data_IF_839708713124
#
_entry.id   IF_839708713124
#
_cell.length_a   1.000
_cell.length_b   1.000
_cell.length_c   1.000
_cell.angle_alpha   90.00
_cell.angle_beta   90.00
_cell.angle_gamma   90.00
#
_symmetry.space_group_name_H-M   'P 1'
#
loop_
_entity.id
_entity.type
_entity.pdbx_description
1 polymer ?
#
# COMPACT_ATOMS: atom_id res chain seq x y z
N UNK A 1 21.50 -11.76 -13.50
CA UNK A 1 20.95 -11.81 -15.42
C UNK A 1 21.65 -10.43 -14.99
N UNK A 2 21.99 -10.64 -16.79
CA UNK A 2 21.98 -8.74 -17.47
C UNK A 2 20.43 -8.37 -17.76
N UNK A 3 20.92 -7.03 -18.03
CA UNK A 3 19.99 -6.75 -18.19
C UNK A 3 19.23 -6.60 -19.70
N UNK A 4 19.77 -7.40 -20.63
CA UNK A 4 19.47 -7.75 -21.90
C UNK A 4 18.55 -9.36 -22.10
N UNK A 5 17.48 -8.94 -22.46
CA UNK A 5 16.18 -9.99 -22.26
C UNK A 5 15.23 -9.95 -21.43
N UNK A 6 15.12 -9.16 -20.96
CA UNK A 6 13.57 -8.98 -19.18
C UNK A 6 12.30 -8.86 -20.34
N UNK A 7 11.36 -9.56 -20.45
CA UNK A 7 10.30 -8.65 -20.94
C UNK A 7 9.93 -7.74 -20.28
N UNK A 8 9.40 -7.08 -21.06
CA UNK A 8 8.76 -5.44 -20.96
C UNK A 8 7.49 -5.69 -20.16
N UNK A 9 6.89 -4.66 -19.55
CA UNK A 9 5.95 -4.52 -18.41
C UNK A 9 4.65 -4.50 -19.40
N UNK A 10 4.68 -3.83 -20.98
CA UNK A 10 3.84 -3.73 -21.52
C UNK A 10 2.95 -5.00 -21.98
N UNK A 11 3.91 -6.65 -22.16
CA UNK A 11 3.38 -7.56 -22.48
C UNK A 11 2.24 -7.85 -21.29
N UNK A 12 2.03 -7.41 -20.09
CA UNK A 12 1.01 -7.81 -19.36
C UNK A 12 0.39 -6.40 -19.01
N UNK A 13 0.78 -5.44 -19.51
CA UNK A 13 -0.14 -4.33 -19.34
C UNK A 13 -2.12 -4.76 -20.22
N UNK A 14 -2.82 -4.06 -19.28
CA UNK A 14 -4.37 -3.83 -19.70
C UNK A 14 -4.53 -2.46 -19.64
N UNK A 15 -5.22 -2.46 -21.18
CA UNK A 15 -6.52 -1.22 -21.15
C UNK A 15 -7.25 -1.04 -19.41
N UNK A 16 -7.20 0.23 -19.15
CA UNK A 16 -7.77 0.81 -18.10
C UNK A 16 -9.23 0.27 -18.01
N UNK A 17 -10.04 -0.34 -17.29
CA UNK A 17 -11.39 -0.68 -17.75
C UNK A 17 -12.13 0.29 -17.03
N UNK A 18 -11.31 1.77 -16.20
CA UNK A 18 -11.93 3.16 -15.87
C UNK A 18 -10.84 3.84 -15.70
N UNK A 19 -11.53 5.39 -15.53
CA UNK A 19 -10.50 5.99 -15.32
C UNK A 19 -11.14 7.43 -15.06
N UNK A 20 -11.07 7.42 -13.71
CA UNK A 20 -11.65 8.65 -13.01
C UNK A 20 -11.28 10.46 -13.57
N UNK A 21 -11.85 11.49 -13.20
CA UNK A 21 -11.29 12.64 -13.85
C UNK A 21 -11.22 13.66 -12.29
N UNK A 22 -10.44 14.51 -11.99
CA UNK A 22 -10.30 15.05 -11.04
C UNK A 22 -11.62 15.75 -10.13
N UNK A 23 -12.42 15.97 -11.58
CA UNK A 23 -13.90 17.11 -10.99
C UNK A 23 -14.98 15.83 -10.46
N UNK A 24 -14.47 14.57 -10.90
CA UNK A 24 -15.92 13.29 -10.79
C UNK A 24 -15.77 13.65 -9.27
N UNK A 25 -17.34 12.61 -8.48
CA UNK A 25 -18.10 12.88 -7.56
C UNK A 25 -17.08 11.37 -6.91
N UNK A 26 -16.98 11.39 -5.43
CA UNK A 26 -16.51 9.64 -5.06
C UNK A 26 -17.86 8.75 -4.77
N UNK A 27 -18.85 9.11 -4.70
CA UNK A 27 -19.88 8.35 -5.22
C UNK A 27 -19.75 7.52 -6.88
N UNK A 28 -20.04 8.48 -7.81
CA UNK A 28 -19.36 7.87 -9.20
C UNK A 28 -18.60 6.98 -9.26
N UNK A 29 -17.62 7.48 -8.60
CA UNK A 29 -15.98 6.64 -8.95
C UNK A 29 -16.35 5.29 -8.13
N UNK A 30 -16.78 5.04 -6.96
CA UNK A 30 -17.28 4.17 -5.99
C UNK A 30 -17.80 2.93 -6.39
N UNK A 31 -19.13 3.39 -7.42
CA UNK A 31 -19.94 2.57 -7.84
C UNK A 31 -19.28 1.85 -9.32
N UNK A 32 -18.42 2.74 -10.28
CA UNK A 32 -17.67 2.05 -11.25
C UNK A 32 -16.56 0.76 -10.46
N UNK A 33 -15.83 1.19 -9.25
CA UNK A 33 -15.04 0.49 -8.85
C UNK A 33 -15.76 -1.13 -7.99
N UNK A 34 -16.74 -0.62 -7.51
CA UNK A 34 -17.32 -1.87 -7.38
C UNK A 34 -18.05 -2.92 -9.06
N UNK A 35 -18.95 -2.11 -9.49
CA UNK A 35 -19.24 -2.44 -10.73
C UNK A 35 -18.18 -3.64 -11.37
N UNK A 36 -17.00 -3.05 -11.77
CA UNK A 36 -15.87 -3.46 -12.32
C UNK A 36 -14.70 -4.23 -11.09
N UNK A 37 -14.92 -4.55 -9.99
CA UNK A 37 -14.34 -5.19 -8.99
C UNK A 37 -12.45 -4.13 -9.00
N UNK A 38 -12.30 -3.14 -9.01
CA UNK A 38 -11.63 -2.18 -9.09
C UNK A 38 -11.15 -2.03 -8.10
N UNK A 39 -9.98 -2.02 -7.41
CA UNK A 39 -9.11 -1.78 -6.04
C UNK A 39 -8.81 -0.28 -6.03
N UNK A 40 -8.44 0.00 -7.01
CA UNK A 40 -7.74 1.37 -7.72
C UNK A 40 -8.16 2.03 -9.07
N UNK A 41 -8.07 3.07 -9.05
CA UNK A 41 -8.09 3.72 -10.35
C UNK A 41 -7.39 4.80 -10.48
N UNK A 42 -6.94 5.18 -11.92
CA UNK A 42 -6.00 6.14 -12.11
C UNK A 42 -7.16 7.57 -12.83
N UNK A 43 -6.31 8.57 -12.06
CA UNK A 43 -6.84 9.75 -12.02
C UNK A 43 -6.10 10.86 -13.06
N UNK A 44 -7.11 10.89 -14.85
CA UNK A 44 -6.58 11.54 -15.47
C UNK A 44 -6.68 12.90 -15.70
N UNK A 45 -5.74 14.30 -16.39
CA UNK A 45 -6.58 15.38 -16.31
C UNK A 45 -6.48 16.01 -17.62
N UNK A 46 -6.09 16.88 -17.96
CA UNK A 46 -6.67 17.50 -19.43
C UNK A 46 -5.07 16.48 -20.18
N UNK A 47 -5.23 16.13 -21.59
CA UNK A 47 -4.67 15.58 -22.67
C UNK A 47 -4.09 14.11 -21.93
N UNK A 48 -4.92 13.39 -21.36
CA UNK A 48 -4.44 12.11 -20.63
C UNK A 48 -3.68 12.01 -19.76
N UNK A 49 -2.78 13.36 -19.19
CA UNK A 49 -1.75 13.45 -18.10
C UNK A 49 -2.64 12.49 -17.11
N UNK A 50 -1.52 11.68 -16.58
CA UNK A 50 -1.74 11.28 -14.77
C UNK A 50 -1.43 12.11 -13.88
N UNK A 51 -2.83 12.10 -13.15
CA UNK A 51 -2.47 13.39 -12.29
C UNK A 51 -3.12 12.87 -10.70
N UNK A 52 -3.26 11.54 -10.78
CA UNK A 52 -3.53 11.62 -9.37
C UNK A 52 -3.90 9.75 -9.46
N UNK A 53 -3.93 8.72 -8.48
CA UNK A 53 -4.51 7.48 -8.41
C UNK A 53 -5.67 7.34 -6.90
N UNK A 54 -6.76 6.67 -6.87
CA UNK A 54 -8.03 6.66 -5.93
C UNK A 54 -8.02 5.34 -5.93
N UNK A 55 -8.08 4.87 -4.44
CA UNK A 55 -8.15 3.45 -3.94
C UNK A 55 -9.22 3.65 -3.28
N UNK A 56 -9.63 2.17 -2.50
CA UNK A 56 -10.42 2.68 -1.15
C UNK A 56 -10.19 3.28 -0.07
N UNK A 57 -8.47 2.93 0.24
CA UNK A 57 -8.20 3.25 1.17
C UNK A 57 -8.33 4.71 1.76
N UNK A 58 -7.56 5.23 0.26
CA UNK A 58 -7.74 6.61 0.50
C UNK A 58 -9.26 7.85 0.96
N UNK A 59 -10.56 7.10 0.03
CA UNK A 59 -11.58 7.24 0.75
C UNK A 59 -12.13 6.93 1.61
N UNK A 60 -11.75 5.89 2.38
CA UNK A 60 -11.77 5.81 3.78
C UNK A 60 -11.02 6.43 4.86
N UNK A 61 -9.99 6.72 4.50
CA UNK A 61 -8.81 7.88 5.46
C UNK A 61 -9.32 9.08 5.40
N UNK A 62 -9.97 9.72 4.22
CA UNK A 62 -10.50 11.01 4.20
C UNK A 62 -11.73 10.97 4.42
N UNK A 63 -12.42 10.00 4.97
CA UNK A 63 -13.50 10.12 5.46
C UNK A 63 -14.62 10.67 4.30
N UNK A 64 -14.34 10.56 2.90
CA UNK A 64 -14.94 11.36 2.25
C UNK A 64 -16.28 11.16 1.61
N UNK A 65 -17.23 12.53 1.47
CA UNK A 65 -18.79 11.87 1.24
C UNK A 65 -18.75 11.94 0.10
N UNK A 66 -19.75 11.00 -0.36
CA UNK A 66 -20.38 10.68 -1.89
C UNK A 66 -19.98 12.10 -2.64
N UNK A 67 -20.20 13.13 -2.14
CA UNK A 67 -20.38 14.34 -3.15
C UNK A 67 -18.78 14.77 -3.05
N UNK A 68 -17.61 14.80 -2.01
CA UNK A 68 -16.39 14.99 -2.40
C UNK A 68 -16.12 14.73 -3.96
N UNK A 69 -15.15 15.48 -4.19
CA UNK A 69 -14.47 15.34 -5.60
C UNK A 69 -13.14 14.65 -5.24
N UNK A 70 -12.99 13.83 -6.76
CA UNK A 70 -11.76 13.19 -6.56
C UNK A 70 -10.26 13.50 -6.13
N UNK A 71 -10.36 14.86 -7.09
CA UNK A 71 -8.82 15.62 -6.79
C UNK A 71 -8.98 16.15 -5.03
N UNK A 72 -9.68 15.90 -4.35
CA UNK A 72 -9.44 16.17 -2.92
C UNK A 72 -9.08 14.75 -2.04
N UNK A 73 -9.36 13.85 -2.78
CA UNK A 73 -9.20 12.37 -1.89
C UNK A 73 -7.90 11.75 -2.72
N UNK A 74 -7.55 11.97 -3.76
CA UNK A 74 -6.68 11.39 -5.06
C UNK A 74 -5.38 11.09 -4.08
N UNK A 75 -4.72 10.22 -4.39
CA UNK A 75 -3.37 10.47 -3.87
C UNK A 75 -2.66 10.79 -5.03
N UNK A 76 -1.17 10.99 -4.82
CA UNK A 76 -0.41 11.67 -5.76
C UNK A 76 -0.26 10.59 -6.68
N UNK A 77 0.23 10.45 -8.15
CA UNK A 77 0.46 9.75 -9.00
C UNK A 77 1.69 8.83 -8.81
N UNK A 78 1.51 8.15 -9.07
CA UNK A 78 2.61 7.14 -9.50
C UNK A 78 2.57 6.42 -10.41
N UNK A 79 3.84 5.77 -11.04
CA UNK A 79 3.29 5.28 -12.46
C UNK A 79 4.85 4.56 -13.36
N UNK A 80 4.87 3.45 -13.82
CA UNK A 80 5.94 2.75 -14.48
C UNK A 80 5.52 3.35 -16.26
N UNK A 81 7.22 3.66 -16.86
CA UNK A 81 6.98 4.12 -18.40
C UNK A 81 6.77 2.61 -18.79
N UNK A 82 6.22 2.62 -20.28
CA UNK A 82 6.49 1.57 -20.92
C UNK A 82 7.61 1.55 -21.29
N UNK A 83 8.24 -0.07 -21.22
CA UNK A 83 9.33 -0.19 -21.66
C UNK A 83 10.20 -0.83 -20.45
N UNK A 84 10.04 -0.59 -19.00
CA UNK A 84 10.24 -0.88 -17.87
C UNK A 84 10.49 -2.66 -17.96
N UNK A 85 11.64 -3.35 -17.46
CA UNK A 85 11.36 -4.39 -17.19
C UNK A 85 10.62 -5.05 -16.34
N UNK A 86 9.79 -5.94 -16.53
CA UNK A 86 9.13 -6.53 -15.59
C UNK A 86 9.41 -6.93 -14.09
N UNK A 87 10.48 -7.69 -14.01
CA UNK A 87 11.50 -7.80 -12.68
C UNK A 87 11.55 -6.43 -12.04
N UNK A 88 11.72 -5.22 -13.18
CA UNK A 88 12.12 -3.59 -12.14
C UNK A 88 10.53 -3.09 -11.91
N UNK A 89 9.52 -3.67 -12.24
CA UNK A 89 7.95 -3.15 -12.23
C UNK A 89 7.82 -3.98 -11.14
N UNK A 90 8.26 -5.71 -11.18
CA UNK A 90 7.54 -6.20 -9.35
C UNK A 90 8.36 -5.34 -8.36
N UNK A 91 9.42 -5.02 -8.54
CA UNK A 91 10.32 -4.09 -7.19
C UNK A 91 9.52 -3.43 -6.98
N UNK A 92 8.96 -2.77 -8.13
CA UNK A 92 8.07 -1.12 -7.52
C UNK A 92 6.82 -1.03 -7.34
N UNK A 93 5.79 -2.69 -7.66
CA UNK A 93 4.81 -2.81 -6.96
C UNK A 93 5.01 -3.35 -5.22
N UNK A 94 6.23 -3.90 -4.82
CA UNK A 94 6.47 -3.82 -3.91
C UNK A 94 6.98 -2.78 -2.50
N UNK A 95 7.69 -1.58 -3.49
CA UNK A 95 8.08 -0.35 -2.72
C UNK A 95 7.25 0.01 -2.64
N UNK A 96 6.27 0.83 -3.52
CA UNK A 96 4.64 1.15 -3.31
C UNK A 96 3.76 0.81 -2.50
N UNK A 97 3.76 -1.11 -2.63
CA UNK A 97 2.54 -1.66 -2.01
C UNK A 97 1.56 -1.49 -2.71
N UNK A 98 1.67 -1.23 -4.08
CA UNK A 98 0.84 -0.52 -5.29
C UNK A 98 -0.07 -1.95 -5.34
N UNK A 99 -1.88 -1.75 -5.46
CA UNK A 99 -2.10 -2.74 -6.05
C UNK A 99 -2.97 -2.90 -7.69
N UNK A 100 -2.39 -1.22 -7.97
CA UNK A 100 -2.59 -1.13 -9.22
C UNK A 100 -1.24 -0.01 -9.65
N UNK A 101 -1.00 -0.45 -11.02
CA UNK A 101 0.27 0.63 -11.44
C UNK A 101 -0.17 1.32 -12.50
N UNK A 102 -0.32 2.50 -12.87
CA UNK A 102 -0.57 2.95 -14.32
C UNK A 102 0.65 2.95 -15.21
N UNK A 103 0.71 2.27 -16.44
CA UNK A 103 1.61 2.75 -17.32
C UNK A 103 1.59 3.81 -17.99
N UNK A 104 2.56 4.62 -18.32
CA UNK A 104 2.98 6.04 -19.28
C UNK A 104 3.64 5.71 -20.11
N UNK A 105 3.44 7.04 -21.04
CA UNK A 105 4.20 7.70 -22.02
C UNK A 105 5.67 8.37 -20.66
N UNK A 106 6.40 8.69 -21.62
CA UNK A 106 7.98 9.98 -21.40
C UNK A 106 7.15 11.22 -20.84
N UNK A 107 5.85 10.86 -21.77
CA UNK A 107 5.52 12.74 -21.71
C UNK A 107 4.10 12.60 -20.81
N UNK A 108 4.29 11.54 -19.51
CA UNK A 108 3.12 11.20 -18.45
C UNK A 108 1.74 10.80 -18.45
N UNK A 109 1.45 10.18 -20.11
CA UNK A 109 0.17 10.03 -20.43
C UNK A 109 0.09 9.17 -20.19
N UNK A 110 -1.15 8.90 -19.62
CA UNK A 110 -1.66 7.45 -19.40
C UNK A 110 -1.88 6.13 -20.28
N UNK A 111 -1.51 4.97 -20.68
CA UNK A 111 -1.44 4.28 -21.80
C UNK A 111 -1.82 3.43 -21.57
N UNK A 112 -1.66 2.11 -19.89
CA UNK A 112 -2.67 1.51 -19.72
C UNK A 112 -2.53 1.46 -18.45
N UNK A 113 -2.67 0.44 -17.55
CA UNK A 113 -2.85 -0.67 -16.21
C UNK A 113 -2.17 -1.61 -15.97
N UNK A 114 -1.35 -1.95 -14.55
CA UNK A 114 -1.21 -3.86 -14.10
C UNK A 114 -1.57 -3.71 -13.15
N UNK A 115 -2.04 -4.80 -12.82
CA UNK A 115 -2.47 -4.81 -11.39
C UNK A 115 -1.86 -5.98 -10.86
N UNK A 116 -1.89 -6.23 -9.63
CA UNK A 116 -1.31 -7.02 -8.91
C UNK A 116 -1.49 -9.08 -9.24
N UNK A 117 -2.77 -8.83 -9.83
CA UNK A 117 -3.05 -10.02 -10.36
C UNK A 117 -2.48 -10.72 -11.74
N UNK A 118 -2.30 -9.14 -12.30
CA UNK A 118 -1.16 -9.64 -13.67
C UNK A 118 -0.42 -10.20 -13.36
N UNK A 119 0.67 -9.60 -12.38
CA UNK A 119 1.55 -9.67 -11.62
C UNK A 119 1.56 -11.03 -11.19
N UNK A 120 0.83 -11.72 -11.05
CA UNK A 120 0.91 -12.95 -9.71
C UNK A 120 0.95 -13.90 -10.93
N UNK A 121 -0.15 -13.24 -12.08
CA UNK A 121 -0.46 -14.75 -12.93
C UNK A 121 0.53 -14.60 -14.01
N UNK A 122 1.17 -13.65 -14.70
CA UNK A 122 2.68 -13.92 -15.21
C UNK A 122 3.87 -14.86 -14.35
N UNK A 123 4.19 -14.46 -13.30
CA UNK A 123 5.16 -14.94 -12.38
C UNK A 123 4.39 -16.42 -11.99
N UNK A 124 3.34 -17.05 -12.22
CA UNK A 124 2.66 -18.27 -12.12
C UNK A 124 2.60 -19.11 -14.03
N UNK A 125 2.52 -18.64 -15.03
CA UNK A 125 2.74 -18.92 -16.05
C UNK A 125 4.27 -18.94 -16.79
N UNK A 126 5.33 -18.36 -15.86
CA UNK A 126 6.88 -18.10 -16.47
C UNK A 126 7.48 -18.61 -15.16
N UNK A 127 7.11 -19.69 -14.11
CA UNK A 127 7.63 -20.11 -12.70
C UNK A 127 8.54 -19.33 -12.51
N UNK A 128 8.07 -18.29 -12.00
CA UNK A 128 8.55 -17.52 -11.45
C UNK A 128 8.60 -17.21 -9.55
N UNK A 129 7.44 -18.00 -9.27
CA UNK A 129 7.07 -18.02 -7.91
C UNK A 129 8.02 -18.79 -7.13
N UNK A 130 8.51 -18.20 -6.19
CA UNK A 130 9.67 -19.20 -5.39
C UNK A 130 9.14 -20.47 -4.78
N UNK A 131 9.85 -21.25 -5.00
CA UNK A 131 9.54 -22.52 -4.31
C UNK A 131 9.85 -22.71 -2.95
N UNK A 132 8.85 -22.04 -2.11
CA UNK A 132 8.53 -22.79 -0.46
C UNK A 132 7.48 -22.61 -0.27
N UNK A 133 7.57 -22.68 0.87
CA UNK A 133 6.24 -22.57 1.70
C UNK A 133 5.63 -21.41 2.19
N UNK A 134 3.87 -21.63 2.46
CA UNK A 134 3.21 -20.07 2.74
C UNK A 134 4.00 -19.79 4.36
N UNK A 135 4.71 -20.33 4.90
CA UNK A 135 5.15 -20.14 6.73
C UNK A 135 6.34 -19.58 5.99
N UNK A 136 6.88 -19.29 5.15
CA UNK A 136 8.06 -18.62 4.91
C UNK A 136 7.94 -17.34 4.06
N UNK A 137 6.50 -16.76 3.56
CA UNK A 137 6.38 -16.26 3.36
C UNK A 137 5.37 -15.31 4.05
N UNK A 138 4.17 -15.57 4.76
CA UNK A 138 3.85 -15.39 5.62
C UNK A 138 3.95 -14.15 6.72
N UNK A 139 2.91 -13.21 6.78
CA UNK A 139 3.11 -12.37 7.81
C UNK A 139 2.38 -12.84 9.28
N UNK A 140 3.36 -12.94 10.39
CA UNK A 140 2.64 -13.57 11.66
C UNK A 140 3.51 -12.32 13.01
N UNK A 141 2.49 -12.50 13.90
CA UNK A 141 1.67 -13.11 14.47
C UNK A 141 0.30 -12.43 13.57
N UNK A 142 -0.83 -12.95 13.39
CA UNK A 142 -1.84 -12.82 12.79
C UNK A 142 -2.67 -11.74 13.68
N UNK A 143 -3.53 -10.51 12.54
CA UNK A 143 -4.39 -9.66 13.50
C UNK A 143 -5.41 -10.08 12.95
N UNK A 144 -6.32 -10.78 14.17
CA UNK A 144 -7.28 -11.62 14.07
C UNK A 144 -9.02 -10.27 14.78
N UNK A 145 -10.02 -10.67 14.16
CA UNK A 145 -11.29 -9.99 15.13
C UNK A 145 -12.34 -10.97 15.43
N UNK A 146 -12.63 -11.18 16.83
CA UNK A 146 -14.03 -11.92 17.38
C UNK A 146 -15.21 -11.52 16.34
N UNK A 147 -15.72 -12.59 15.95
CA UNK A 147 -16.81 -12.50 15.27
C UNK A 147 -18.25 -11.31 15.60
N UNK A 148 -18.15 -11.35 16.94
CA UNK A 148 -19.46 -10.50 17.83
C UNK A 148 -18.51 -9.15 18.10
N UNK A 149 -17.08 -8.41 17.64
CA UNK A 149 -16.65 -7.11 17.51
C UNK A 149 -16.86 -6.60 16.57
N UNK A 150 -17.23 -5.02 16.76
CA UNK A 150 -17.93 -4.39 15.51
C UNK A 150 -17.08 -3.72 14.14
N UNK A 151 -18.21 -3.28 13.67
CA UNK A 151 -17.45 -2.69 12.27
C UNK A 151 -16.59 -1.93 12.69
N UNK A 152 -17.01 -0.97 13.45
CA UNK A 152 -16.25 0.78 13.68
C UNK A 152 -14.57 0.13 14.11
N UNK A 153 -14.45 -1.47 15.29
CA UNK A 153 -13.67 -1.98 15.60
C UNK A 153 -12.67 -2.69 14.60
N UNK A 154 -13.34 -3.17 13.94
CA UNK A 154 -12.73 -3.89 12.48
C UNK A 154 -12.02 -2.96 12.00
N UNK A 155 -12.34 -1.77 11.46
CA UNK A 155 -12.24 -0.36 10.39
C UNK A 155 -11.17 0.32 10.88
N UNK A 156 -10.76 0.36 12.30
CA UNK A 156 -10.10 1.01 13.82
C UNK A 156 -9.17 -0.08 13.65
N UNK A 157 -8.77 -1.57 13.49
CA UNK A 157 -7.77 -2.19 13.76
C UNK A 157 -7.21 -2.41 12.40
N UNK A 158 -7.94 -2.25 11.03
CA UNK A 158 -7.14 -2.01 9.70
C UNK A 158 -6.71 -0.96 9.28
N UNK A 159 -7.03 0.22 9.61
CA UNK A 159 -6.49 1.58 9.60
C UNK A 159 -5.29 1.45 10.24
N UNK A 160 -5.33 1.58 11.80
CA UNK A 160 -4.01 1.24 12.28
C UNK A 160 -2.89 0.60 12.38
N UNK A 161 -3.27 -0.78 11.90
CA UNK A 161 -2.49 -1.92 11.65
C UNK A 161 -1.43 -1.26 9.67
N UNK A 162 -2.34 -0.58 9.33
CA UNK A 162 -2.35 -0.42 7.99
C UNK A 162 -2.83 -2.36 7.15
N UNK A 163 -3.40 -2.77 7.41
CA UNK A 163 -3.88 -3.90 6.85
C UNK A 163 -5.39 -3.30 6.17
N UNK A 164 -5.59 -4.83 5.22
CA UNK A 164 -6.99 -4.57 4.38
C UNK A 164 -7.74 -5.62 5.09
N UNK A 165 -7.49 -6.79 5.20
CA UNK A 165 -8.40 -7.67 5.69
C UNK A 165 -8.13 -8.13 7.14
N UNK A 166 -9.21 -9.19 7.70
CA UNK A 166 -9.02 -9.29 9.37
C UNK A 166 -9.32 -10.63 9.23
N UNK A 167 -9.13 -12.05 9.33
CA UNK A 167 -9.42 -13.18 9.63
C UNK A 167 -10.63 -12.92 10.93
N UNK A 168 -11.78 -14.05 11.27
CA UNK A 168 -12.74 -13.54 11.81
C UNK A 168 -13.04 -14.75 12.78
N UNK A 169 -12.64 -15.21 13.77
CA UNK A 169 -12.39 -15.92 14.61
C UNK A 169 -13.66 -15.97 15.59
N UNK A 170 -14.17 -17.23 16.21
CA UNK A 170 -15.48 -17.67 17.45
C UNK A 170 -14.52 -17.68 18.57
N UNK A 171 -15.42 -17.76 19.84
CA UNK A 171 -14.49 -18.33 20.98
C UNK A 171 -13.95 -19.46 21.08
N UNK A 172 -13.78 -20.41 20.45
CA UNK A 172 -12.84 -21.24 20.43
C UNK A 172 -11.56 -20.88 19.80
N UNK A 173 -11.30 -19.88 19.32
CA UNK A 173 -10.22 -19.32 18.44
C UNK A 173 -9.99 -19.87 16.96
N UNK A 174 -11.44 -20.16 16.14
CA UNK A 174 -10.98 -20.66 15.17
C UNK A 174 -11.80 -19.90 13.77
N UNK A 175 -11.37 -20.27 13.21
CA UNK A 175 -11.42 -19.24 11.55
C UNK A 175 -12.83 -19.46 11.56
N UNK A 176 -13.74 -18.37 11.60
CA UNK A 176 -15.15 -18.25 10.72
C UNK A 176 -15.45 -17.36 9.96
N UNK A 177 -14.69 -16.67 8.93
CA UNK A 177 -14.69 -15.72 8.16
C UNK A 177 -13.74 -14.92 7.73
N UNK A 178 -13.98 -14.28 7.22
CA UNK A 178 -13.16 -12.83 6.73
C UNK A 178 -13.61 -11.82 6.25
N UNK A 179 -13.28 -10.68 7.13
CA UNK A 179 -13.91 -8.86 6.82
C UNK A 179 -12.55 -8.31 6.02
N UNK A 180 -12.70 -7.22 4.73
CA UNK A 180 -11.73 -6.57 4.48
C UNK A 180 -12.25 -4.90 4.40
N UNK A 181 -11.15 -4.89 4.11
CA UNK A 181 -11.66 -2.53 3.77
C UNK A 181 -12.30 -2.75 2.77
N UNK A 182 -12.38 -3.41 1.91
CA UNK A 182 -13.26 -3.14 0.79
C UNK A 182 -14.69 -3.33 0.96
N UNK A 183 -15.42 -4.74 2.24
CA UNK A 183 -17.09 -5.21 2.36
C UNK A 183 -17.02 -3.37 2.74
N UNK A 184 -16.30 -2.76 3.60
CA UNK A 184 -16.83 -2.00 5.14
C UNK A 184 -17.00 -0.75 4.18
N UNK A 185 -16.47 -0.45 3.26
CA UNK A 185 -16.16 0.91 2.01
C UNK A 185 -17.57 0.89 1.18
N UNK A 186 -17.47 -0.34 0.63
CA UNK A 186 -18.95 -0.77 -0.14
C UNK A 186 -20.04 -0.65 0.52
N UNK A 187 -20.16 -1.09 1.72
CA UNK A 187 -21.30 -0.98 2.79
C UNK A 187 -21.97 0.72 2.90
N UNK A 188 -20.84 1.28 3.59
CA UNK A 188 -20.82 2.60 3.96
C UNK A 188 -21.14 3.32 2.91
N UNK A 189 -21.01 3.61 1.61
CA UNK A 189 -21.34 4.33 0.55
C UNK A 189 -22.71 4.19 0.29
N UNK A 190 -23.33 2.80 0.57
CA UNK A 190 -24.42 1.85 0.46
C UNK A 190 -25.74 2.09 1.38
N UNK A 191 -25.57 3.06 2.14
CA UNK A 191 -26.34 3.01 3.43
C UNK A 191 -28.00 3.80 3.02
N UNK A 192 -27.50 4.85 1.84
CA UNK A 192 -28.68 5.12 1.52
C UNK A 192 -29.62 4.78 0.15
N UNK A 193 -28.67 3.96 -0.30
CA UNK A 193 -28.94 2.87 -1.69
C UNK A 193 -30.20 2.30 -1.10
N UNK A 194 -30.41 2.07 -0.28
CA UNK A 194 -31.18 0.66 0.39
C UNK A 194 -32.53 0.88 1.18
N UNK A 195 -33.05 1.87 0.42
CA UNK A 195 -34.73 3.05 0.85
C UNK A 195 -35.72 1.46 -0.26
N UNK A 196 -34.90 -0.05 -1.27
CA UNK A 196 -35.35 -0.34 -2.08
C UNK A 196 -34.56 -1.76 -2.55
N UNK A 197 -35.67 -2.55 -1.35
CA UNK A 197 -35.63 -3.91 -1.47
C UNK A 197 -34.09 -5.06 -0.82
N UNK A 198 -34.31 -5.06 -0.05
CA UNK A 198 -33.59 -6.39 0.71
C UNK A 198 -32.18 -6.44 1.82
N UNK A 199 -32.24 -5.13 2.42
CA UNK A 199 -31.38 -5.19 3.63
C UNK A 199 -32.33 -4.10 4.58
N UNK A 200 -33.45 -4.12 5.38
CA UNK A 200 -34.17 -3.57 6.19
C UNK A 200 -33.69 -3.03 7.17
N UNK A 201 -32.70 -3.49 8.44
CA UNK A 201 -31.89 -3.47 9.35
C UNK A 201 -31.37 -1.90 9.65
N UNK A 202 -30.46 -1.58 8.79
CA UNK A 202 -29.19 -0.78 9.10
C UNK A 202 -29.64 0.82 8.67
N UNK A 203 -30.63 1.26 9.23
CA UNK A 203 -31.05 2.94 9.18
C UNK A 203 -29.72 3.88 9.13
N UNK A 204 -28.92 3.78 9.54
CA UNK A 204 -28.10 4.60 9.74
C UNK A 204 -26.15 4.08 9.63
N UNK A 205 -25.23 5.24 9.47
CA UNK A 205 -24.06 4.52 9.72
C UNK A 205 -23.62 4.30 10.83
N UNK A 206 -24.01 4.84 11.91
CA UNK A 206 -23.73 4.38 13.27
C UNK A 206 -23.93 2.97 13.39
N UNK A 207 -25.39 2.56 13.27
CA UNK A 207 -26.02 1.18 13.18
C UNK A 207 -25.20 0.53 12.72
N UNK A 208 -24.71 1.02 11.13
CA UNK A 208 -23.65 -0.25 10.12
C UNK A 208 -22.05 -0.27 11.57
N UNK A 209 -21.57 0.80 11.89
CA UNK A 209 -20.57 1.06 12.66
C UNK A 209 -20.51 -0.10 14.10
N UNK A 210 -21.78 -0.17 14.28
CA UNK A 210 -21.94 -0.44 15.29
C UNK A 210 -22.23 -2.08 15.56
N UNK A 211 -22.89 -2.78 14.82
CA UNK A 211 -23.06 -3.95 14.11
C UNK A 211 -22.06 -5.16 14.55
N UNK A 212 -22.21 -6.15 14.42
CA UNK A 212 -21.09 -7.39 14.84
C UNK A 212 -20.39 -7.57 13.66
N UNK A 213 -18.98 -8.09 13.06
CA UNK A 213 -18.33 -8.67 12.03
C UNK A 213 -18.91 -9.65 11.13
N UNK A 214 -19.80 -10.28 11.94
CA UNK A 214 -20.25 -11.69 11.57
C UNK A 214 -21.26 -11.68 10.79
N UNK A 215 -21.89 -10.54 10.39
CA UNK A 215 -23.29 -9.60 10.05
C UNK A 215 -22.60 -9.51 8.18
N UNK A 216 -21.47 -8.69 8.24
CA UNK A 216 -20.73 -8.55 6.80
C UNK A 216 -19.40 -9.24 6.21
N UNK A 217 -18.81 -10.22 6.76
CA UNK A 217 -18.21 -11.12 7.06
C UNK A 217 -18.15 -11.79 5.56
N UNK A 218 -16.95 -12.34 5.06
CA UNK A 218 -17.36 -13.59 3.73
C UNK A 218 -17.23 -15.01 4.84
N UNK A 219 -18.25 -15.89 4.39
CA UNK A 219 -17.77 -17.23 5.09
C UNK A 219 -18.78 -18.03 4.10
N UNK A 220 -18.30 -19.08 3.61
CA UNK A 220 -17.44 -20.13 4.91
C UNK A 220 -15.68 -19.06 3.98
N UNK A 221 -15.09 -19.14 5.35
CA UNK A 221 -13.81 -18.35 4.93
C UNK A 221 -12.88 -19.19 3.74
N UNK A 222 -11.59 -18.48 2.62
CA UNK A 222 -10.82 -18.79 2.18
C UNK A 222 -9.72 -18.62 2.58
N UNK A 223 -8.64 -19.86 3.18
CA UNK A 223 -7.87 -20.34 3.78
C UNK A 223 -6.93 -21.39 3.20
N UNK A 224 -5.52 -21.30 3.75
CA UNK A 224 -4.62 -22.68 3.53
C UNK A 224 -3.58 -22.80 4.88
N UNK A 225 -3.39 -23.95 4.23
CA UNK A 225 -2.46 -24.36 5.88
C UNK A 225 -1.14 -24.03 5.61
N UNK A 226 -0.13 -24.03 6.45
CA UNK A 226 1.37 -23.27 6.83
C UNK A 226 1.99 -24.03 5.46
N UNK A 227 2.18 -24.92 5.95
CA UNK A 227 2.83 -25.83 4.98
C UNK A 227 2.69 -25.91 3.26
N UNK A 228 1.59 -25.20 2.73
CA UNK A 228 0.99 -25.41 1.56
C UNK A 228 2.12 -24.60 0.76
N UNK A 229 2.82 -25.54 -0.58
CA UNK A 229 3.39 -24.99 -1.48
C UNK A 229 2.96 -23.52 -1.74
N UNK A 230 3.79 -22.02 -1.73
CA UNK A 230 3.48 -21.06 -2.31
C UNK A 230 2.79 -21.12 -3.87
N UNK A 231 3.11 -21.44 -4.87
CA UNK A 231 2.63 -21.60 -5.88
C UNK A 231 1.27 -22.05 -5.62
N UNK A 232 0.59 -22.94 -4.81
CA UNK A 232 -0.23 -23.09 -4.35
C UNK A 232 -1.17 -22.20 -3.63
N UNK A 233 -0.60 -21.28 -3.19
CA UNK A 233 -1.14 -19.75 -2.51
C UNK A 233 -2.01 -18.93 -3.48
N UNK A 234 -0.88 -18.76 -4.51
CA UNK A 234 -0.69 -17.94 -6.06
C UNK A 234 -2.08 -18.18 -6.93
N UNK A 235 -2.19 -19.32 -6.99
CA UNK A 235 -3.46 -20.37 -7.47
C UNK A 235 -4.56 -20.19 -7.30
N UNK A 236 -4.66 -20.54 -5.92
CA UNK A 236 -5.68 -20.06 -4.78
C UNK A 236 -6.10 -18.30 -4.69
N UNK A 237 -5.24 -17.57 -4.54
CA UNK A 237 -5.41 -16.17 -5.00
C UNK A 237 -5.95 -15.59 -6.29
N UNK A 238 -5.62 -16.43 -7.52
CA UNK A 238 -6.11 -16.17 -8.74
C UNK A 238 -7.60 -16.46 -9.00
N UNK A 239 -7.46 -17.53 -8.72
CA UNK A 239 -8.94 -18.77 -9.02
C UNK A 239 -9.91 -18.16 -7.99
N UNK A 240 -9.85 -17.72 -6.68
CA UNK A 240 -11.05 -17.30 -5.89
C UNK A 240 -11.16 -15.34 -5.99
N UNK A 241 -10.62 -14.81 -7.04
CA UNK A 241 -9.95 -13.33 -6.98
C UNK A 241 -9.70 -12.91 -5.87
N UNK A 242 -8.87 -13.26 -4.78
CA UNK A 242 -9.13 -12.89 -3.43
C UNK A 242 -7.52 -11.94 -3.59
N UNK A 243 -6.97 -10.74 -3.28
CA UNK A 243 -5.67 -10.57 -2.64
C UNK A 243 -4.62 -11.05 -1.71
N UNK A 244 -5.43 -11.62 -0.93
CA UNK A 244 -4.83 -12.67 -0.24
C UNK A 244 -6.01 -13.06 0.82
N UNK A 245 -5.50 -14.05 1.69
CA UNK A 245 -5.90 -15.21 2.53
C UNK A 245 -5.45 -15.81 4.08
N UNK A 246 -6.19 -16.17 4.93
CA UNK A 246 -5.47 -16.65 6.06
C UNK A 246 -4.67 -18.17 6.36
N UNK A 247 -3.85 -17.90 6.90
CA UNK A 247 -3.09 -19.23 7.01
C UNK A 247 -3.35 -20.03 8.25
N UNK A 248 -3.63 -20.94 8.60
CA UNK A 248 -4.12 -21.97 9.52
C UNK A 248 -3.30 -23.49 10.05
N UNK A 249 -3.39 -23.73 11.37
CA UNK A 249 -3.17 -24.90 11.60
C UNK A 249 -4.20 -25.02 12.43
N UNK A 250 -4.66 -26.20 12.20
CA UNK A 250 -6.11 -27.32 13.02
C UNK A 250 -7.17 -26.37 12.51
N UNK A 251 -7.53 -25.12 12.03
CA UNK A 251 -8.45 -24.33 12.32
C UNK A 251 -8.39 -23.07 12.51
N UNK A 252 -7.10 -22.77 13.76
CA UNK A 252 -6.62 -21.61 14.32
C UNK A 252 -5.80 -20.86 13.22
N UNK A 253 -5.93 -19.34 13.15
CA UNK A 253 -5.03 -18.62 12.43
C UNK A 253 -3.89 -18.42 12.94
N UNK A 254 -2.70 -18.63 11.83
CA UNK A 254 -1.45 -18.45 12.50
C UNK A 254 -0.84 -17.40 11.93
N UNK A 255 -1.30 -17.15 10.51
CA UNK A 255 -0.70 -16.00 9.89
C UNK A 255 -1.43 -15.92 8.51
N UNK A 256 -1.08 -14.72 7.35
CA UNK A 256 -1.89 -14.12 6.50
C UNK A 256 -0.84 -14.10 5.60
N UNK A 257 -1.30 -14.41 4.81
CA UNK A 257 -0.72 -14.33 3.55
C UNK A 257 -1.37 -13.65 1.86
N UNK A 258 -0.47 -12.54 1.20
CA UNK A 258 -1.05 -11.71 0.27
C UNK A 258 -0.40 -12.10 -0.56
N UNK A 259 -0.87 -11.83 -2.11
CA UNK A 259 0.04 -11.48 -3.83
C UNK A 259 1.35 -10.45 -3.32
N UNK A 260 1.48 -9.55 -2.20
CA UNK A 260 2.76 -9.08 -1.57
C UNK A 260 3.22 -9.48 -1.28
N UNK A 261 3.28 -10.37 -0.33
CA UNK A 261 4.29 -11.05 0.67
C UNK A 261 5.05 -12.01 -0.52
N UNK A 262 4.04 -12.92 -1.80
CA UNK A 262 4.71 -13.16 -2.79
C UNK A 262 5.69 -12.65 -3.99
N UNK A 263 5.01 -11.54 -4.27
CA UNK A 263 6.03 -10.23 -5.03
C UNK A 263 7.61 -9.93 -4.44
N UNK A 264 7.43 -10.24 -2.55
CA UNK A 264 8.15 -9.54 -1.68
C UNK A 264 9.11 -10.53 -1.94
N UNK A 265 8.91 -12.25 -1.75
CA UNK A 265 9.99 -12.97 -1.54
C UNK A 265 10.61 -13.13 -3.00
N UNK A 266 9.84 -13.16 -4.11
CA UNK A 266 10.78 -12.75 -5.45
C UNK A 266 11.91 -11.82 -5.88
N UNK A 267 11.01 -10.86 -5.55
CA UNK A 267 12.27 -9.59 -5.03
C UNK A 267 13.60 -10.14 -4.41
N UNK A 268 13.37 -10.26 -3.39
CA UNK A 268 14.32 -10.80 -2.24
C UNK A 268 15.25 -11.79 -3.15
N UNK A 269 14.78 -12.46 -3.50
CA UNK A 269 15.69 -13.57 -4.29
C UNK A 269 16.70 -13.02 -5.45
N UNK A 270 16.14 -12.32 -6.21
CA UNK A 270 16.75 -11.58 -6.95
C UNK A 270 17.75 -10.76 -6.55
N UNK A 271 19.20 -11.30 -6.68
CA UNK A 271 20.49 -10.86 -6.13
C UNK A 271 20.39 -8.84 -6.17
N UNK A 272 20.08 -8.50 -7.20
CA UNK A 272 20.44 -7.19 -7.89
C UNK A 272 19.53 -6.22 -7.40
N UNK A 273 18.34 -6.69 -6.88
CA UNK A 273 17.03 -6.04 -6.36
C UNK A 273 17.30 -5.79 -5.14
N UNK A 274 17.72 -5.40 -4.42
CA UNK A 274 17.70 -5.16 -3.07
C UNK A 274 16.21 -4.21 -3.08
N UNK A 275 15.43 -4.30 -2.19
CA UNK A 275 14.54 -3.45 -2.12
C UNK A 275 15.22 -1.81 -1.59
N UNK A 276 14.84 -0.21 -1.91
CA UNK A 276 15.34 0.19 -1.17
C UNK A 276 15.32 0.15 -0.10
N UNK A 277 16.13 0.09 0.60
CA UNK A 277 16.18 0.07 2.43
C UNK A 277 17.36 0.93 2.94
N UNK A 278 16.01 2.05 3.77
CA UNK A 278 16.69 2.93 4.24
C UNK A 278 17.62 2.65 5.54
N UNK A 279 18.65 2.99 5.12
CA UNK A 279 20.02 3.08 5.98
C UNK A 279 20.26 3.42 6.90
N UNK A 280 19.55 2.37 7.98
CA UNK A 280 19.63 3.82 9.40
C UNK A 280 21.32 3.23 10.16
N UNK A 281 21.82 4.25 10.74
CA UNK A 281 22.90 4.22 11.48
C UNK A 281 22.54 3.69 12.28
N UNK A 282 23.99 3.14 13.28
CA UNK A 282 23.18 2.16 14.27
C UNK A 282 23.28 3.06 16.28
N UNK A 283 22.64 3.81 16.11
CA UNK A 283 22.16 5.25 16.99
C UNK A 283 20.84 4.30 17.20
N UNK A 284 19.69 3.46 17.27
CA UNK A 284 19.34 3.53 17.96
C UNK A 284 19.67 2.34 19.56
N UNK A 285 19.51 3.13 20.37
CA UNK A 285 19.78 2.08 21.44
C UNK A 285 19.24 1.49 22.31
N UNK A 286 19.32 -0.06 22.36
CA UNK A 286 19.02 -0.82 23.26
C UNK A 286 17.19 -1.63 23.44
N UNK A 287 16.25 -0.74 22.58
CA UNK A 287 14.95 -0.87 22.66
C UNK A 287 15.17 -1.62 21.04
N UNK A 288 14.17 -3.31 20.98
CA UNK A 288 13.39 -3.29 19.47
C UNK A 288 12.64 -3.29 19.43
N UNK A 289 11.44 -2.50 20.06
CA UNK A 289 10.25 -1.91 19.53
C UNK A 289 10.68 -0.32 19.45
N UNK A 290 11.20 0.03 19.54
CA UNK A 290 11.59 1.66 19.10
C UNK A 290 12.37 1.71 17.64
N UNK A 291 13.49 0.25 17.54
CA UNK A 291 13.76 0.32 16.13
C UNK A 291 12.73 -0.26 15.39
N UNK A 292 11.87 -1.09 15.32
CA UNK A 292 10.96 -1.26 14.65
C UNK A 292 10.02 -0.10 14.26
N UNK A 293 9.39 0.95 15.33
CA UNK A 293 8.91 1.95 14.67
C UNK A 293 9.72 2.96 13.91
N UNK A 294 10.60 2.78 14.36
CA UNK A 294 11.41 3.69 13.25
C UNK A 294 11.88 3.21 11.91
N UNK A 295 12.08 2.26 11.88
CA UNK A 295 11.89 1.20 10.49
C UNK A 295 10.57 1.56 9.68
N UNK A 296 9.60 0.77 10.23
CA UNK A 296 8.32 1.14 10.18
C UNK A 296 8.12 2.29 9.15
N UNK A 297 8.41 3.73 10.23
CA UNK A 297 8.12 4.83 9.74
C UNK A 297 9.01 5.45 8.50
N UNK A 298 10.17 5.31 8.61
CA UNK A 298 10.92 5.40 7.54
C UNK A 298 10.59 4.52 6.20
N UNK A 299 9.95 3.26 6.49
CA UNK A 299 10.20 2.61 5.08
C UNK A 299 8.96 2.93 4.54
N UNK A 300 7.50 3.53 5.27
CA UNK A 300 6.46 4.16 4.94
C UNK A 300 6.88 5.88 4.21
N UNK A 301 7.45 6.17 4.55
CA UNK A 301 7.97 7.55 4.18
C UNK A 301 8.82 7.31 2.57
N UNK A 302 9.69 6.16 2.73
CA UNK A 302 10.16 5.59 1.34
C UNK A 302 9.16 5.13 0.29
N UNK A 303 8.45 4.82 0.53
CA UNK A 303 7.65 3.93 -0.37
C UNK A 303 6.66 5.49 -0.90
N UNK A 304 6.43 6.36 0.36
CA UNK A 304 5.87 7.86 -0.30
C UNK A 304 6.65 8.27 -1.73
N UNK A 305 8.49 8.36 -1.36
CA UNK A 305 8.96 9.09 -2.01
C UNK A 305 9.36 8.39 -3.31
N UNK A 306 9.21 7.08 -3.03
CA UNK A 306 9.30 6.31 -4.27
C UNK A 306 8.13 6.42 -5.37
N UNK A 307 6.97 6.79 -4.48
CA UNK A 307 5.90 7.25 -5.42
C UNK A 307 5.64 8.20 -6.23
N UNK A 308 6.94 9.52 -5.40
CA UNK A 308 6.20 10.65 -6.31
C UNK A 308 7.69 10.77 -7.30
N UNK A 309 9.11 10.50 -7.14
CA UNK A 309 10.37 10.39 -7.65
C UNK A 309 10.98 8.91 -7.71
N UNK A 310 11.78 8.65 -8.68
CA UNK A 310 13.03 7.82 -8.92
C UNK A 310 13.92 7.41 -7.43
N UNK A 311 13.68 7.26 -6.55
CA UNK A 311 14.78 7.17 -5.29
C UNK A 311 15.70 6.01 -5.75
N UNK A 312 16.89 6.57 -5.45
CA UNK A 312 18.17 6.07 -6.03
C UNK A 312 18.49 5.84 -4.52
N UNK A 313 18.48 6.20 -3.79
CA UNK A 313 19.10 5.61 -2.25
C UNK A 313 18.83 6.66 -1.06
N UNK A 314 18.44 6.38 -0.08
CA UNK A 314 18.15 6.71 1.00
C UNK A 314 18.70 6.29 2.24
N UNK A 315 19.65 7.72 3.22
CA UNK A 315 20.38 7.11 4.28
C UNK A 315 19.83 8.09 4.97
N UNK A 316 19.52 7.36 6.15
CA UNK A 316 19.35 7.77 7.75
C UNK A 316 20.32 7.79 8.77
N UNK A 317 20.63 9.08 9.41
CA UNK A 317 21.92 9.46 10.29
C UNK A 317 20.86 9.07 11.94
N UNK A 318 21.13 8.89 12.81
CA UNK A 318 20.40 9.25 13.59
C UNK A 318 21.51 9.16 14.52
N UNK A 319 21.45 10.63 16.11
CA UNK A 319 22.94 10.54 16.63
C UNK A 319 21.68 11.04 18.11
N UNK A 320 22.26 10.42 18.91
CA UNK A 320 21.67 11.33 20.67
C UNK A 320 22.60 12.24 21.00
N UNK A 321 22.05 13.84 21.28
CA UNK A 321 22.94 14.87 21.74
C UNK A 321 22.62 15.17 22.70
N UNK A 322 23.64 14.43 23.67
CA UNK A 322 24.05 14.51 25.32
C UNK A 322 23.96 16.62 25.68
N UNK A 323 23.01 17.03 25.46
CA UNK A 323 23.39 18.46 26.34
C UNK A 323 23.61 18.00 27.91
N UNK A 324 24.56 18.18 28.57
CA UNK A 324 24.87 18.15 29.86
C UNK A 324 24.46 19.40 30.53
N UNK A 325 23.42 19.76 30.29
CA UNK A 325 22.68 21.29 31.23
C UNK A 325 21.95 20.11 32.41
N UNK A 326 22.56 20.96 33.62
CA UNK A 326 22.60 20.82 35.16
C UNK A 326 20.32 20.47 34.98
N UNK A 327 19.97 19.66 34.99
CA UNK A 327 17.97 19.06 35.46
C UNK A 327 17.56 18.32 34.79
N UNK A 328 17.19 17.06 34.48
CA UNK A 328 16.54 16.12 33.79
C UNK A 328 17.42 15.57 32.94
N UNK A 329 17.15 14.34 33.16
CA UNK A 329 18.41 13.25 31.87
C UNK A 329 17.37 13.20 30.52
N UNK A 330 16.91 14.70 30.31
CA UNK A 330 16.23 14.45 28.53
C UNK A 330 17.37 14.06 27.39
N UNK A 331 17.25 13.10 26.78
CA UNK A 331 17.96 12.85 25.37
C UNK A 331 17.27 13.97 24.54
N UNK A 332 18.75 14.69 23.42
CA UNK A 332 18.09 15.16 22.78
C UNK A 332 18.84 14.46 21.28
N UNK A 333 17.75 14.19 20.31
CA UNK A 333 18.24 13.62 19.10
C UNK A 333 18.37 14.42 17.95
N UNK A 334 19.22 14.09 17.42
CA UNK A 334 19.59 14.74 16.24
C UNK A 334 19.63 13.79 14.86
N UNK A 335 18.36 13.87 13.52
CA UNK A 335 18.35 13.04 13.00
C UNK A 335 18.49 14.03 11.18
N UNK A 336 19.38 12.86 10.76
CA UNK A 336 19.30 12.98 9.34
C UNK A 336 19.55 12.53 8.22
N UNK A 337 18.70 13.06 7.29
CA UNK A 337 17.99 12.26 5.67
C UNK A 337 18.70 12.39 4.90
N UNK A 338 19.39 11.64 4.20
CA UNK A 338 20.10 12.19 3.09
C UNK A 338 19.11 10.90 1.91
N UNK A 339 18.16 11.94 0.67
CA UNK A 339 17.46 11.49 -0.41
C UNK A 339 17.95 11.12 -1.45
N UNK A 340 18.03 10.33 -2.23
CA UNK A 340 19.50 10.68 -3.81
C UNK A 340 18.41 10.39 -4.38
N UNK A 341 17.52 10.83 -5.70
CA UNK A 341 16.63 10.61 -6.57
C UNK A 341 16.91 11.19 -7.96
N UNK A 342 16.01 10.68 -9.24
CA UNK A 342 16.01 11.36 -10.39
C UNK A 342 16.11 13.10 -10.44
N UNK A 343 15.53 13.62 -9.53
CA UNK A 343 15.97 15.13 -9.30
C UNK A 343 16.78 16.06 -8.55
N UNK A 344 17.54 14.73 -8.14
CA UNK A 344 18.72 15.55 -7.12
C UNK A 344 18.70 14.53 -6.03
N UNK A 345 19.79 15.30 -4.93
CA UNK A 345 19.92 15.08 -3.63
C UNK A 345 19.20 16.37 -2.66
N UNK A 346 18.42 15.87 -1.63
CA UNK A 346 17.75 16.39 -1.11
C UNK A 346 18.12 15.87 0.50
N UNK A 347 19.00 16.88 1.30
CA UNK A 347 19.36 16.30 2.95
C UNK A 347 18.38 17.47 3.88
N UNK A 348 18.27 16.92 4.15
CA UNK A 348 17.43 16.93 5.72
C UNK A 348 17.78 16.69 7.24
N UNK A 349 18.35 18.07 7.79
CA UNK A 349 18.79 17.84 9.18
C UNK A 349 17.37 18.39 10.32
N UNK A 350 16.96 17.46 11.03
CA UNK A 350 16.27 17.58 12.26
C UNK A 350 16.58 17.47 13.64
N UNK A 351 15.90 17.69 14.98
CA UNK A 351 16.25 17.85 15.91
C UNK A 351 15.22 17.95 16.94
N UNK A 352 14.91 17.35 17.88
CA UNK A 352 13.86 17.14 19.12
C UNK A 352 14.39 16.25 19.99
N UNK A 353 13.61 16.73 20.98
CA UNK A 353 13.42 15.30 22.55
C UNK A 353 13.21 14.19 22.25
N UNK A 354 12.18 13.98 21.47
CA UNK A 354 11.95 12.57 21.16
C UNK A 354 12.30 12.20 20.20
N UNK A 355 12.39 10.80 19.46
CA UNK A 355 13.43 10.45 18.50
C UNK A 355 12.19 10.15 17.73
N UNK A 356 10.87 9.84 17.39
CA UNK A 356 10.03 9.40 16.35
C UNK A 356 9.77 10.92 16.25
N UNK A 357 9.36 11.79 16.90
CA UNK A 357 8.72 13.14 16.41
C UNK A 357 9.67 13.80 15.85
N UNK A 358 11.08 14.13 16.30
CA UNK A 358 12.66 14.35 15.94
C UNK A 358 12.31 14.38 13.96
N UNK A 359 12.39 12.47 13.75
CA UNK A 359 12.27 11.92 12.68
C UNK A 359 11.20 12.29 11.58
N UNK A 360 9.88 12.23 12.31
CA UNK A 360 8.48 12.70 11.54
C UNK A 360 8.85 13.68 10.95
N UNK A 361 9.41 14.61 11.49
CA UNK A 361 9.37 16.29 11.51
C UNK A 361 10.30 16.73 10.45
N UNK A 362 11.53 15.89 10.58
CA UNK A 362 12.62 15.57 9.28
C UNK A 362 12.01 14.92 8.10
N UNK A 363 10.88 13.95 8.29
CA UNK A 363 10.67 13.25 7.15
C UNK A 363 10.11 14.18 5.89
N UNK A 364 8.75 14.88 6.94
CA UNK A 364 7.72 15.95 6.21
C UNK A 364 8.26 16.95 5.55
N UNK A 365 9.48 17.69 6.28
CA UNK A 365 10.08 18.50 5.39
C UNK A 365 11.04 18.14 4.39
N UNK A 366 11.31 16.58 4.26
CA UNK A 366 11.93 16.27 3.11
C UNK A 366 10.75 16.04 2.13
N UNK A 367 9.72 15.84 2.26
CA UNK A 367 8.33 15.67 1.41
C UNK A 367 8.22 17.20 0.90
N UNK A 368 7.84 17.97 1.55
CA UNK A 368 7.71 19.40 1.52
C UNK A 368 8.77 19.62 0.27
N UNK A 369 10.22 19.59 0.43
CA UNK A 369 10.97 20.05 -0.56
C UNK A 369 10.84 18.88 -1.69
N UNK A 370 10.66 17.90 -1.67
CA UNK A 370 10.52 16.94 -2.67
C UNK A 370 9.33 17.19 -3.57
N UNK A 371 8.35 17.63 -3.19
CA UNK A 371 7.01 18.03 -4.32
C UNK A 371 7.36 19.53 -4.39
N UNK A 372 8.11 20.07 -3.68
CA UNK A 372 8.86 21.57 -4.24
C UNK A 372 9.60 21.52 -5.96
N UNK A 373 10.60 20.48 -5.71
CA UNK A 373 10.86 19.78 -6.59
C UNK A 373 10.64 19.45 -8.25
N UNK A 374 9.12 18.72 -7.79
CA UNK A 374 8.37 17.88 -8.75
C UNK A 374 7.62 19.21 -9.44
N UNK A 375 7.21 20.23 -8.80
CA UNK A 375 6.57 21.22 -9.57
C UNK A 375 7.63 22.24 -10.51
N UNK A 376 8.82 22.36 -9.56
CA UNK A 376 10.03 23.08 -10.35
C UNK A 376 9.81 22.51 -12.16
N UNK A 377 10.28 20.72 -12.19
CA UNK A 377 10.67 19.94 -12.98
C UNK A 377 9.51 19.98 -13.85
N UNK A 378 8.21 20.02 -13.83
CA UNK A 378 6.85 20.42 -14.26
C UNK A 378 6.96 21.10 -15.08
N UNK A 379 7.33 22.76 -14.98
CA UNK A 379 6.79 23.94 -15.14
C UNK A 379 8.45 24.74 -15.95
N UNK A 380 9.63 23.67 -16.22
CA UNK A 380 10.86 23.86 -16.98
C UNK A 380 10.33 23.74 -18.82
N UNK A 381 9.96 24.64 -18.82
CA UNK A 381 10.46 25.05 -20.24
C UNK A 381 11.68 25.00 -21.15
N UNK A 382 12.44 24.10 -21.98
CA UNK A 382 14.04 23.99 -21.92
C UNK A 382 13.93 25.80 -22.57
N UNK A 383 15.71 26.31 -23.11
CA UNK A 383 15.47 27.70 -23.37
C UNK A 383 15.15 27.73 -25.10
N UNK A 384 14.82 28.47 -25.55
CA UNK A 384 14.87 28.36 -26.85
C UNK A 384 16.00 28.42 -27.57
N UNK A 385 16.27 27.23 -28.52
CA UNK A 385 17.78 27.42 -29.17
C UNK A 385 17.63 29.08 -29.96
N UNK A 386 18.43 29.34 -29.60
CA UNK A 386 18.91 30.58 -30.26
C UNK A 386 19.20 30.51 -32.18
#
# INVERSE_FOLDING_TARGET
MSREGARPIDEIAIEPPFVAKPMMRIGEVIGKMRELKLWAVPVVGDKNRLVGILSYRDILMRGAGRDTKVLTVMEPPYSIVTGTPIPEAIAKFVSWKARMVPIVDEKRRLLAIVTRRDILRYMLDNDLVPDMKAEDAMSTPPITIHEEESIARARWLMLKSGISRLPVVDDDEKIVGVITLRDIVERLYNIRLTRRKGYEWIRSEEEFLAAPVRDFMSSPPIYTHRAAPLREVVQTLLHYEISGMPITERERVVGVISGLDVMKKYVESLVQVQPLEAKVAEVVGKDPLTKLQVEKLVNDYLSTFSRMVNVIDMKLSIKEETKVEKEEGRRRYRVRIKLVTDLGTFVVDGRGWELLTALRDALQTLEKRVKKAIEKASTYQPPKEE
#
